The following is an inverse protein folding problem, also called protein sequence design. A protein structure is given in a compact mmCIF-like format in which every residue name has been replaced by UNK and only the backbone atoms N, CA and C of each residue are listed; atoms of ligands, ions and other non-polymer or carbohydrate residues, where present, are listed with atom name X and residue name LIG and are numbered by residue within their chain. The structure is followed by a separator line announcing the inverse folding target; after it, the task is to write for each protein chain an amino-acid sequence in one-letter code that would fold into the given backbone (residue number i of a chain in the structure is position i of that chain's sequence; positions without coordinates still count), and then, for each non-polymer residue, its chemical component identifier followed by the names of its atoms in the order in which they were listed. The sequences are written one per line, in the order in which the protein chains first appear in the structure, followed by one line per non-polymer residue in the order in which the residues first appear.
data_IF_175521950246
#
_entry.id   IF_175521950246
#
_cell.length_a   1.000
_cell.length_b   1.000
_cell.length_c   1.000
_cell.angle_alpha   90.00
_cell.angle_beta   90.00
_cell.angle_gamma   90.00
#
_symmetry.space_group_name_H-M   'P 1'
#
loop_
_entity.id
_entity.type
_entity.pdbx_description
1 polymer ?
#
# COMPACT_ATOMS: atom_id res chain seq x y z
N UNK A 1 -16.50 -17.83 21.76
CA UNK A 1 -15.62 -16.80 22.19
C UNK A 1 -14.38 -16.05 20.92
N UNK A 2 -13.26 -16.68 21.15
CA UNK A 2 -12.57 -16.02 20.22
C UNK A 2 -12.96 -16.61 18.83
N UNK A 3 -13.65 -17.54 18.10
CA UNK A 3 -13.85 -17.84 17.14
C UNK A 3 -14.84 -16.77 16.64
N UNK A 4 -15.46 -16.44 17.46
CA UNK A 4 -17.41 -15.67 17.14
C UNK A 4 -16.53 -14.05 16.89
N UNK A 5 -15.46 -13.61 18.09
CA UNK A 5 -14.91 -12.50 18.28
C UNK A 5 -14.18 -11.83 16.36
N UNK A 6 -13.38 -13.36 15.99
CA UNK A 6 -12.99 -13.17 14.52
C UNK A 6 -13.72 -12.94 13.93
N UNK A 7 -15.56 -13.62 13.68
CA UNK A 7 -16.25 -13.77 12.75
C UNK A 7 -16.50 -12.23 13.11
N UNK A 8 -17.17 -11.54 13.98
CA UNK A 8 -17.95 -10.11 14.33
C UNK A 8 -17.07 -9.19 13.48
N UNK A 9 -15.68 -9.47 13.59
CA UNK A 9 -14.52 -7.99 13.07
C UNK A 9 -13.88 -8.64 12.05
N UNK A 10 -14.21 -9.63 11.18
CA UNK A 10 -14.18 -9.68 9.85
C UNK A 10 -15.75 -8.98 9.00
N UNK A 11 -16.84 -9.45 9.70
CA UNK A 11 -18.05 -8.95 9.19
C UNK A 11 -18.01 -7.15 8.84
N UNK A 12 -17.52 -6.83 10.24
CA UNK A 12 -17.35 -5.36 10.42
C UNK A 12 -16.22 -4.53 9.24
N UNK A 13 -14.83 -5.29 9.42
CA UNK A 13 -14.13 -5.00 7.91
C UNK A 13 -14.58 -5.18 6.68
N UNK A 14 -15.61 -5.68 6.03
CA UNK A 14 -16.11 -6.12 5.15
C UNK A 14 -17.10 -4.99 4.84
N UNK A 15 -18.33 -4.77 6.17
CA UNK A 15 -19.00 -3.83 6.26
C UNK A 15 -17.69 -2.26 6.06
N UNK A 16 -17.44 -2.22 6.89
CA UNK A 16 -16.38 -0.71 6.70
C UNK A 16 -15.62 -0.48 5.37
N UNK A 17 -14.99 -1.31 4.50
CA UNK A 17 -14.47 -1.26 3.45
C UNK A 17 -15.87 -0.75 2.81
N UNK A 18 -15.59 0.29 1.72
CA UNK A 18 -16.33 1.04 0.47
C UNK A 18 -16.95 0.09 -0.56
N UNK A 19 -16.74 -1.17 -0.30
CA UNK A 19 -17.02 -2.42 -0.96
C UNK A 19 -18.56 -3.02 -1.86
N UNK A 20 -18.79 -2.50 -2.55
CA UNK A 20 -20.41 -3.00 -3.04
C UNK A 20 -20.59 -4.25 -2.74
N UNK A 21 -21.20 -4.82 -2.57
CA UNK A 21 -21.75 -6.20 -2.25
C UNK A 21 -21.33 -6.97 -3.58
N UNK A 22 -21.50 -6.52 -4.78
CA UNK A 22 -20.87 -6.65 -5.79
C UNK A 22 -19.46 -7.45 -5.79
N UNK A 23 -18.61 -6.28 -5.03
CA UNK A 23 -17.02 -5.95 -5.19
C UNK A 23 -16.84 -7.82 -4.38
N UNK A 24 -17.31 -7.77 -3.39
CA UNK A 24 -17.10 -9.14 -2.51
C UNK A 24 -17.46 -10.18 -3.07
N UNK A 25 -18.19 -10.57 -4.05
CA UNK A 25 -18.41 -11.58 -5.05
C UNK A 25 -17.91 -11.80 -5.73
N UNK A 26 -17.53 -10.43 -6.64
CA UNK A 26 -16.18 -10.76 -7.52
C UNK A 26 -14.64 -10.59 -6.73
N UNK A 27 -14.14 -10.95 -5.91
CA UNK A 27 -13.46 -11.22 -5.10
C UNK A 27 -13.43 -12.82 -4.74
N UNK A 28 -14.32 -13.15 -3.96
CA UNK A 28 -14.40 -14.73 -4.28
C UNK A 28 -14.32 -15.30 -4.91
N UNK A 29 -14.75 -14.99 -6.23
CA UNK A 29 -14.42 -15.79 -7.74
C UNK A 29 -12.98 -15.76 -7.89
N UNK A 30 -12.15 -14.46 -7.98
CA UNK A 30 -11.19 -14.41 -8.40
C UNK A 30 -9.97 -14.84 -7.42
N UNK A 31 -10.49 -15.28 -6.02
CA UNK A 31 -9.79 -16.16 -5.52
C UNK A 31 -9.91 -17.86 -5.30
N UNK A 32 -10.86 -17.79 -6.16
CA UNK A 32 -10.91 -19.55 -6.63
C UNK A 32 -10.43 -19.51 -8.04
N UNK A 33 -10.01 -18.28 -8.79
CA UNK A 33 -9.18 -18.67 -10.21
C UNK A 33 -7.23 -18.57 -9.31
N UNK A 34 -6.98 -17.96 -8.54
CA UNK A 34 -5.59 -17.41 -8.29
C UNK A 34 -5.44 -18.39 -7.35
N UNK A 35 -4.65 -19.35 -7.92
CA UNK A 35 -4.04 -20.54 -7.74
C UNK A 35 -2.94 -20.45 -6.67
N UNK A 36 -2.06 -19.34 -6.30
CA UNK A 36 -1.14 -18.81 -5.08
C UNK A 36 -2.23 -18.53 -3.78
N UNK A 37 -3.63 -17.98 -4.48
CA UNK A 37 -4.47 -17.72 -3.29
C UNK A 37 -5.19 -19.15 -2.60
N UNK A 38 -5.42 -19.97 -3.98
CA UNK A 38 -6.07 -20.80 -2.97
C UNK A 38 -5.14 -21.39 -2.33
N UNK A 39 -4.31 -22.03 -2.82
CA UNK A 39 -2.72 -22.79 -2.02
C UNK A 39 -2.69 -21.89 -0.59
N UNK A 40 -2.52 -20.92 -0.71
CA UNK A 40 -2.72 -20.21 0.66
C UNK A 40 -3.60 -20.38 1.69
N UNK A 41 -4.99 -20.23 1.09
CA UNK A 41 -6.17 -20.80 1.60
C UNK A 41 -5.79 -22.08 2.35
N UNK A 42 -6.01 -23.29 1.51
CA UNK A 42 -5.39 -24.53 1.99
C UNK A 42 -4.13 -24.62 2.95
N UNK A 43 -3.34 -24.54 2.90
CA UNK A 43 -2.26 -24.41 3.39
C UNK A 43 -2.68 -23.71 4.93
N UNK A 44 -3.69 -23.01 5.38
CA UNK A 44 -4.30 -22.40 6.48
C UNK A 44 -5.16 -22.83 7.40
N UNK A 45 -6.11 -23.58 6.52
CA UNK A 45 -6.72 -24.95 6.50
C UNK A 45 -6.49 -25.92 7.17
N UNK A 46 -5.27 -26.67 6.80
CA UNK A 46 -4.14 -27.38 7.20
C UNK A 46 -3.36 -27.34 8.04
N UNK A 47 -1.83 -27.25 7.29
CA UNK A 47 -0.33 -27.09 7.69
C UNK A 47 0.26 -26.40 6.75
N UNK A 48 1.17 -25.51 6.53
CA UNK A 48 1.98 -24.91 6.19
C UNK A 48 3.43 -26.08 5.50
N UNK A 49 3.65 -26.26 4.52
CA UNK A 49 4.88 -27.33 3.63
C UNK A 49 5.61 -26.75 3.90
N UNK A 50 7.03 -27.41 4.94
CA UNK A 50 8.65 -26.97 4.86
C UNK A 50 8.97 -25.64 3.68
N UNK A 51 9.80 -24.26 4.31
CA UNK A 51 10.00 -23.64 2.94
C UNK A 51 10.68 -24.02 1.83
N UNK A 52 11.99 -25.17 2.51
CA UNK A 52 12.58 -26.03 1.10
C UNK A 52 11.49 -26.60 0.02
N UNK A 53 10.51 -27.04 0.38
CA UNK A 53 9.20 -27.60 -0.36
C UNK A 53 8.34 -26.49 -1.39
N UNK A 54 8.41 -25.55 -0.86
CA UNK A 54 7.77 -24.61 -1.41
C UNK A 54 8.43 -23.59 -3.10
N UNK A 55 7.60 -23.65 -3.68
CA UNK A 55 8.04 -23.17 -5.22
C UNK A 55 7.16 -21.84 -5.49
N UNK A 56 7.44 -21.05 -6.19
CA UNK A 56 7.36 -19.99 -6.92
C UNK A 56 7.29 -18.74 -6.09
N UNK A 57 6.02 -17.80 -6.39
CA UNK A 57 5.34 -16.55 -5.74
C UNK A 57 4.69 -17.06 -4.11
N UNK A 58 4.42 -17.93 -3.66
CA UNK A 58 3.98 -18.64 -2.28
C UNK A 58 5.10 -18.32 -1.53
N UNK A 59 6.25 -18.88 -1.75
CA UNK A 59 7.66 -18.30 -0.93
C UNK A 59 6.93 -17.17 0.21
N UNK A 60 6.74 -16.40 -1.07
CA UNK A 60 6.59 -14.65 -0.10
C UNK A 60 5.60 -14.35 0.97
N UNK A 61 4.80 -15.62 1.17
CA UNK A 61 3.41 -16.06 1.90
C UNK A 61 3.88 -16.94 3.60
N UNK A 62 5.03 -17.74 2.80
CA UNK A 62 5.85 -18.40 4.22
C UNK A 62 5.65 -17.72 5.18
N UNK A 63 6.66 -16.51 5.18
CA UNK A 63 6.91 -15.54 6.30
C UNK A 63 5.94 -14.82 7.11
N UNK A 64 4.63 -14.85 6.59
CA UNK A 64 3.44 -14.45 7.54
C UNK A 64 2.48 -15.50 7.81
N UNK A 65 3.21 -17.10 7.49
CA UNK A 65 1.93 -17.92 7.69
C UNK A 65 0.98 -18.29 9.23
N UNK A 66 2.07 -17.84 10.76
CA UNK A 66 1.53 -18.18 11.46
C UNK A 66 0.37 -17.04 11.79
N UNK A 67 0.37 -15.41 10.90
CA UNK A 67 -0.84 -14.42 10.84
C UNK A 67 -1.85 -14.67 9.80
N UNK A 68 -1.65 -15.66 9.05
CA UNK A 68 -2.64 -15.80 7.68
C UNK A 68 -3.70 -16.85 8.51
N UNK A 69 -4.77 -16.39 8.01
CA UNK A 69 -6.10 -16.78 8.15
C UNK A 69 -7.30 -16.88 7.10
N UNK A 70 -8.29 -18.10 7.37
CA UNK A 70 -9.25 -18.09 6.32
C UNK A 70 -10.15 -17.74 6.93
N UNK A 71 -11.60 -17.25 6.80
CA UNK A 71 -12.29 -16.97 7.26
C UNK A 71 -13.51 -17.02 5.83
N UNK A 72 -15.14 -17.05 5.69
CA UNK A 72 -15.68 -17.08 4.94
C UNK A 72 -15.33 -16.86 3.58
N UNK A 73 -14.57 -18.06 3.15
CA UNK A 73 -13.61 -18.38 2.01
C UNK A 73 -12.72 -16.89 1.54
N UNK A 74 -12.56 -16.31 2.28
CA UNK A 74 -11.56 -14.88 2.05
C UNK A 74 -10.23 -14.98 3.30
N UNK A 75 -9.20 -15.06 2.66
CA UNK A 75 -7.70 -15.05 3.05
C UNK A 75 -7.49 -13.85 3.41
N UNK A 76 -7.05 -14.04 4.95
CA UNK A 76 -6.70 -12.66 5.83
C UNK A 76 -5.40 -12.33 6.48
N UNK A 77 -4.50 -11.35 6.58
CA UNK A 77 -3.73 -11.50 7.35
C UNK A 77 -3.42 -10.33 8.55
N UNK A 78 -3.99 -10.84 9.46
CA UNK A 78 -4.41 -10.76 11.01
C UNK A 78 -5.96 -10.08 10.23
N UNK A 79 -6.02 -8.77 10.14
CA UNK A 79 -7.38 -7.99 9.82
C UNK A 79 -7.43 -7.31 8.61
N UNK A 80 -6.55 -7.78 7.53
CA UNK A 80 -6.74 -7.64 6.55
C UNK A 80 -7.06 -8.29 5.31
N UNK A 81 -7.61 -7.87 4.09
CA UNK A 81 -7.73 -9.02 2.91
C UNK A 81 -6.55 -9.30 2.26
N UNK A 82 -6.47 -10.49 1.83
CA UNK A 82 -5.51 -10.81 0.99
C UNK A 82 -5.80 -10.55 -0.51
N UNK A 83 -5.49 -10.05 -1.11
CA UNK A 83 -5.51 -9.89 -2.81
C UNK A 83 -5.52 -10.67 -3.32
N UNK A 84 -6.10 -11.30 -4.56
CA UNK A 84 -5.68 -11.69 -5.42
C UNK A 84 -4.99 -11.30 -6.62
N UNK A 85 -3.94 -11.71 -7.25
CA UNK A 85 -2.87 -11.35 -8.48
C UNK A 85 -3.60 -10.08 -9.40
N UNK A 86 -5.27 -10.25 -9.80
CA UNK A 86 -5.89 -10.12 -11.14
C UNK A 86 -6.41 -8.79 -10.22
N UNK A 87 -6.89 -8.54 -8.83
CA UNK A 87 -7.28 -7.35 -8.56
C UNK A 87 -6.32 -6.12 -7.49
N UNK A 88 -4.69 -6.29 -7.42
CA UNK A 88 -4.27 -5.87 -7.38
C UNK A 88 -3.86 -4.19 -7.90
N UNK A 89 -4.12 -4.10 -9.07
CA UNK A 89 -4.07 -3.19 -9.94
C UNK A 89 -5.14 -1.99 -9.23
N UNK A 90 -6.30 -2.54 -9.53
CA UNK A 90 -7.77 -2.14 -9.03
C UNK A 90 -7.36 -1.37 -7.50
N UNK A 91 -7.06 -2.01 -6.49
CA UNK A 91 -6.63 -1.57 -5.47
C UNK A 91 -5.68 -0.75 -5.24
N UNK A 92 -4.62 -0.80 -6.05
CA UNK A 92 -3.38 0.19 -6.02
C UNK A 92 -4.35 1.74 -6.28
N UNK A 93 -4.78 1.39 -7.08
CA UNK A 93 -5.90 2.96 -7.68
C UNK A 93 -6.58 3.36 -6.70
N UNK A 94 -7.42 2.77 -6.12
CA UNK A 94 -8.33 2.77 -5.28
C UNK A 94 -7.69 3.43 -3.53
N UNK A 95 -6.50 2.60 -3.14
CA UNK A 95 -5.13 3.35 -2.50
C UNK A 95 -4.90 4.72 -2.12
N UNK A 96 -4.85 5.12 -3.96
CA UNK A 96 -3.82 6.11 -4.24
C UNK A 96 -4.63 7.01 -4.61
N UNK A 97 -6.17 7.03 -4.61
CA UNK A 97 -6.97 7.76 -4.81
C UNK A 97 -6.90 9.09 -3.82
N UNK A 98 -7.30 10.18 -4.71
CA UNK A 98 -7.06 11.85 -3.85
C UNK A 98 -5.49 11.84 -3.98
N UNK A 99 -4.56 11.46 -4.35
CA UNK A 99 -3.51 11.82 -4.62
C UNK A 99 -2.46 11.97 -2.85
N UNK A 100 -3.14 11.23 -2.08
CA UNK A 100 -2.73 11.87 -0.84
C UNK A 100 -1.44 11.22 -0.01
N UNK A 101 -0.19 11.37 -1.32
CA UNK A 101 1.07 10.45 -0.66
C UNK A 101 1.47 9.59 -0.56
N UNK A 102 2.49 9.25 -0.02
CA UNK A 102 2.91 7.58 0.32
C UNK A 102 2.29 7.38 1.63
N UNK A 103 1.99 8.05 2.43
CA UNK A 103 2.25 7.80 4.01
C UNK A 103 0.53 7.44 4.20
N UNK A 104 -0.06 7.78 3.96
CA UNK A 104 -1.50 7.60 3.75
C UNK A 104 -1.81 6.49 2.47
N UNK A 105 -1.63 6.56 1.95
CA UNK A 105 -1.76 4.70 1.04
C UNK A 105 -1.38 3.84 2.03
N UNK A 106 0.07 3.77 2.13
CA UNK A 106 0.68 2.72 3.41
C UNK A 106 -0.57 2.40 4.33
N UNK A 107 -1.27 3.79 4.73
CA UNK A 107 -2.67 3.85 6.07
C UNK A 107 -3.35 2.79 5.98
N UNK A 108 -4.39 3.16 5.13
CA UNK A 108 -4.94 2.87 3.98
C UNK A 108 -5.18 0.95 3.81
N UNK A 109 -4.24 1.05 3.19
CA UNK A 109 -3.16 -0.13 2.92
C UNK A 109 -3.40 -1.27 4.59
N UNK A 110 -2.37 -0.62 5.49
CA UNK A 110 -2.70 -1.17 6.81
C UNK A 110 -3.81 -1.95 7.22
N UNK A 111 -4.81 -0.65 7.44
CA UNK A 111 -6.24 -0.79 7.56
C UNK A 111 -7.00 -1.93 6.77
N UNK A 112 -6.76 -2.17 5.19
CA UNK A 112 -7.82 -3.05 4.46
C UNK A 112 -7.60 -4.28 4.30
N UNK A 113 -5.90 -4.22 3.33
CA UNK A 113 -5.54 -5.04 2.37
C UNK A 113 -3.99 -5.41 2.66
N UNK A 114 -3.68 -6.63 2.08
CA UNK A 114 -2.40 -6.90 2.02
C UNK A 114 -2.02 -8.43 1.23
N UNK A 115 -0.62 -7.68 0.31
CA UNK A 115 -0.65 -8.82 -0.18
C UNK A 115 1.53 -8.47 -0.30
N UNK A 116 2.16 -9.78 -0.22
CA UNK A 116 3.55 -9.84 -0.66
C UNK A 116 3.74 -8.67 -1.39
N UNK A 117 5.04 -7.81 -1.47
CA UNK A 117 4.93 -7.03 -1.81
C UNK A 117 4.24 -5.25 -2.06
N UNK A 118 2.69 -5.38 -1.49
CA UNK A 118 2.34 -3.98 -1.40
C UNK A 118 3.00 -3.27 -1.30
N UNK A 119 3.79 -2.82 -0.35
CA UNK A 119 4.75 -1.74 0.28
C UNK A 119 5.02 -1.23 -1.02
N UNK A 120 5.83 -2.23 -1.86
CA UNK A 120 6.98 -1.78 -2.77
C UNK A 120 6.34 -1.11 -3.74
N UNK A 121 4.82 -1.72 -4.24
CA UNK A 121 4.14 -1.11 -5.12
C UNK A 121 3.23 -0.07 -4.98
N UNK A 122 3.07 0.11 -3.63
CA UNK A 122 2.35 1.96 -3.57
C UNK A 122 3.42 2.74 -3.31
N UNK A 123 4.47 2.36 -3.19
CA UNK A 123 5.78 3.44 -3.32
C UNK A 123 5.95 3.49 -4.97
N UNK A 124 6.39 2.72 -5.80
CA UNK A 124 6.12 2.75 -7.19
C UNK A 124 5.34 3.45 -8.04
N UNK A 125 3.99 3.23 -7.46
CA UNK A 125 2.83 4.15 -7.94
C UNK A 125 2.91 5.72 -7.61
N UNK A 126 3.15 5.81 -6.68
CA UNK A 126 2.99 7.24 -5.67
C UNK A 126 4.42 8.12 -6.34
N UNK A 127 5.36 7.75 -6.81
CA UNK A 127 6.66 8.57 -7.48
C UNK A 127 6.52 8.60 -8.54
N UNK A 128 5.75 7.62 -9.36
CA UNK A 128 5.28 7.93 -10.99
C UNK A 128 4.67 8.31 -11.35
N UNK A 129 3.68 8.75 -10.32
CA UNK A 129 2.17 9.48 -10.07
C UNK A 129 2.53 11.23 -10.76
N UNK A 130 2.06 11.57 -11.94
CA UNK A 130 2.08 12.57 -12.78
C UNK A 130 1.52 13.99 -11.79
N UNK A 131 0.94 13.63 -10.89
CA UNK A 131 -0.12 14.57 -9.94
C UNK A 131 0.72 14.37 -8.40
N UNK A 132 1.02 13.74 -8.00
CA UNK A 132 1.61 13.45 -6.86
C UNK A 132 3.36 13.79 -7.08
N UNK A 133 3.97 14.28 -8.11
CA UNK A 133 4.97 14.58 -9.03
C UNK A 133 4.91 16.02 -8.63
N UNK A 134 3.91 16.53 -9.00
CA UNK A 134 3.23 18.39 -9.58
C UNK A 134 3.16 19.16 -8.42
N UNK A 135 2.52 18.19 -7.19
CA UNK A 135 1.99 18.54 -6.10
C UNK A 135 2.47 18.70 -4.78
N UNK A 136 4.08 17.35 -4.94
CA UNK A 136 4.93 17.62 -4.07
C UNK A 136 5.94 18.65 -3.55
N UNK A 137 5.89 19.20 -2.25
CA UNK A 137 7.42 20.11 -2.18
C UNK A 137 8.35 19.33 -1.69
N UNK A 138 9.09 20.24 -2.61
CA UNK A 138 10.34 20.21 -3.15
C UNK A 138 11.16 20.81 -1.63
N UNK A 139 12.10 20.17 -1.17
CA UNK A 139 13.22 21.04 0.34
C UNK A 139 13.79 21.75 -0.75
N UNK A 140 13.36 23.25 -0.16
CA UNK A 140 13.99 24.16 -0.37
C UNK A 140 16.02 24.11 -0.21
N UNK A 141 16.92 24.29 -1.21
CA UNK A 141 18.50 23.76 -1.52
C UNK A 141 18.89 25.38 -0.31
N UNK A 142 19.54 25.08 0.74
CA UNK A 142 20.15 25.89 1.70
C UNK A 142 20.78 27.31 0.73
N UNK A 143 20.42 28.56 1.11
CA UNK A 143 21.03 29.39 0.70
C UNK A 143 22.89 28.98 0.37
N UNK A 144 23.40 29.01 -1.00
CA UNK A 144 24.88 28.99 -0.99
C UNK A 144 25.16 30.52 -0.62
N UNK A 145 26.38 30.46 0.44
CA UNK A 145 27.08 31.46 0.72
C UNK A 145 27.58 32.20 -0.19
N UNK A 146 27.47 33.34 -0.17
CA UNK A 146 28.17 34.43 -1.75
C UNK A 146 29.87 34.47 -0.71
N UNK A 147 30.88 34.39 -1.05
CA UNK A 147 31.92 35.72 -0.94
C UNK A 147 31.80 36.80 -0.71
N UNK A 148 32.08 37.19 0.40
CA UNK A 148 32.03 38.68 1.20
C UNK A 148 33.07 39.40 -0.03
N UNK A 149 32.63 40.72 -0.43
CA UNK A 149 33.99 41.76 -1.05
C UNK A 149 35.05 41.96 -0.20
N UNK A 150 35.78 41.88 -0.58
CA UNK A 150 37.34 42.54 -0.01
C UNK A 150 37.48 43.59 0.60
N UNK A 151 36.82 44.72 -0.66
CA UNK A 151 37.16 46.07 -0.97
C UNK A 151 35.80 46.54 -0.70
N UNK A 152 35.79 48.08 -0.75
CA UNK A 152 34.35 48.68 -0.90
C UNK A 152 34.07 48.82 -2.38
N UNK A 153 33.14 48.60 -2.67
CA UNK A 153 32.37 48.84 -4.42
C UNK A 153 32.81 47.78 -4.81
N UNK A 154 33.35 46.80 -4.54
CA UNK A 154 33.65 45.57 -5.51
C UNK A 154 32.77 44.65 -6.10
N UNK A 155 31.83 44.56 -5.14
CA UNK A 155 30.03 43.93 -5.14
C UNK A 155 29.40 45.38 -5.28
N UNK A 156 28.47 45.72 -5.83
CA UNK A 156 27.26 46.46 -6.20
C UNK A 156 25.99 45.88 -6.23
N UNK A 157 24.48 45.87 -5.58
CA UNK A 157 23.66 44.98 -6.49
C UNK A 157 22.65 46.59 -6.36
N UNK A 158 21.96 46.02 -7.80
CA UNK A 158 20.99 47.61 -7.96
C UNK A 158 19.79 46.59 -7.97
N UNK A 159 18.24 47.36 -7.35
CA UNK A 159 17.42 46.44 -7.86
C UNK A 159 15.66 48.11 -8.46
N UNK A 160 15.39 47.64 -8.74
CA UNK A 160 13.91 48.75 -9.30
C UNK A 160 13.68 48.83 -8.44
N UNK A 161 13.48 50.21 -8.12
CA UNK A 161 12.42 51.11 -6.92
C UNK A 161 11.53 51.90 -7.45
N UNK A 162 9.70 51.95 -7.11
CA UNK A 162 9.32 52.73 -7.82
C UNK A 162 8.75 52.97 -6.59
N UNK A 163 8.34 55.08 -6.41
CA UNK A 163 7.67 55.28 -5.74
C UNK A 163 6.54 56.14 -6.54
N UNK A 164 5.15 56.20 -5.84
CA UNK A 164 4.54 56.81 -6.04
C UNK A 164 4.32 58.43 -5.77
#
# INVERSE_FOLDING_TARGET
ELLEDTNIYVEEIVKCMPATPSYITQLREQLKTDSICSDVMAFCQSSWPEYSHLTGPIKAYWPHRDTLTVHDSLPLKGTRLVIPTAMRHSVLIALHEGHQGMSRCRERARETVWWPGLSGQINDLVKNCTICIKERTNPVKPLMPIQLPERPWQKVGADLFTFN
#
